data_IF_282069754937
#
_entry.id   IF_282069754937
#
_cell.length_a   1.000
_cell.length_b   1.000
_cell.length_c   1.000
_cell.angle_alpha   90.00
_cell.angle_beta   90.00
_cell.angle_gamma   90.00
#
_symmetry.space_group_name_H-M   'P 1'
#
loop_
_entity.id
_entity.type
_entity.pdbx_description
1 polymer ?
#
# COMPACT_ATOMS: atom_id res chain seq x y z
N UNK A 1 -13.77 -11.13 9.05
CA UNK A 1 -13.25 -11.72 7.86
C UNK A 1 -12.03 -12.83 8.45
N UNK A 2 -11.82 -13.67 8.16
CA UNK A 2 -10.43 -14.25 8.87
C UNK A 2 -9.41 -14.36 7.98
N UNK A 3 -9.37 -14.27 7.16
CA UNK A 3 -8.10 -14.26 5.83
C UNK A 3 -7.74 -13.09 5.09
N UNK A 4 -7.19 -12.51 4.97
CA UNK A 4 -6.78 -11.63 3.65
C UNK A 4 -5.31 -11.98 3.03
N UNK A 5 -5.40 -11.79 2.02
CA UNK A 5 -4.14 -11.76 0.45
C UNK A 5 -3.69 -10.19 0.46
N UNK A 6 -2.22 -10.16 0.74
CA UNK A 6 -1.74 -9.19 0.65
C UNK A 6 -0.60 -8.81 -0.53
N UNK A 7 -1.09 -7.90 -1.75
CA UNK A 7 -0.52 -7.99 -2.56
C UNK A 7 1.07 -6.86 -2.63
N UNK A 8 2.23 -6.79 -3.02
CA UNK A 8 3.16 -5.83 -3.37
C UNK A 8 2.73 -5.52 -4.94
N UNK A 9 3.90 -4.98 -5.33
CA UNK A 9 3.48 -3.84 -6.06
C UNK A 9 3.61 -4.54 -7.69
N UNK A 10 2.63 -3.82 -8.47
CA UNK A 10 2.14 -4.85 -9.83
C UNK A 10 2.94 -3.92 -10.95
N UNK A 11 2.76 -2.86 -11.28
CA UNK A 11 3.87 -1.88 -11.60
C UNK A 11 2.83 -1.91 -13.15
N UNK A 12 1.90 -2.19 -13.49
CA UNK A 12 1.08 -2.30 -14.39
C UNK A 12 0.99 -3.85 -14.95
N UNK A 13 1.26 -4.98 -14.24
CA UNK A 13 1.09 -6.52 -14.84
C UNK A 13 -0.51 -6.62 -14.15
N UNK A 14 -1.37 -6.43 -14.70
CA UNK A 14 -2.80 -6.76 -14.04
C UNK A 14 -2.84 -7.93 -14.40
N UNK A 15 -2.40 -8.84 -15.48
CA UNK A 15 -2.85 -10.02 -16.01
C UNK A 15 -2.46 -10.77 -14.90
N UNK A 16 -1.30 -10.90 -14.24
CA UNK A 16 -0.59 -11.22 -13.58
C UNK A 16 -1.44 -11.40 -12.07
N UNK A 17 -1.65 -10.49 -11.69
CA UNK A 17 -2.76 -9.43 -10.56
C UNK A 17 -4.11 -9.99 -11.02
N UNK A 18 -4.81 -10.05 -11.43
CA UNK A 18 -6.16 -10.51 -11.99
C UNK A 18 -6.17 -12.26 -11.48
N UNK A 19 -4.88 -13.02 -12.30
CA UNK A 19 -4.65 -14.81 -12.23
C UNK A 19 -4.92 -14.85 -10.63
N UNK A 20 -4.09 -14.00 -9.71
CA UNK A 20 -4.02 -14.43 -8.13
C UNK A 20 -5.26 -13.73 -7.65
N UNK A 21 -5.70 -12.81 -7.75
CA UNK A 21 -6.83 -12.42 -6.82
C UNK A 21 -7.85 -13.38 -7.35
N UNK A 22 -8.25 -14.17 -8.94
CA UNK A 22 -9.15 -14.60 -9.22
C UNK A 22 -8.93 -16.23 -8.18
N UNK A 23 -7.76 -16.71 -7.97
CA UNK A 23 -7.38 -17.61 -7.23
C UNK A 23 -8.01 -17.27 -5.95
N UNK A 24 -7.49 -16.14 -5.60
CA UNK A 24 -7.78 -15.98 -3.56
C UNK A 24 -9.61 -15.68 -4.27
N UNK A 25 -10.03 -15.29 -4.53
CA UNK A 25 -11.32 -15.47 -4.77
C UNK A 25 -12.11 -16.61 -4.66
N UNK A 26 -11.64 -17.63 -5.24
CA UNK A 26 -12.63 -18.96 -5.18
C UNK A 26 -12.38 -19.31 -3.70
N UNK A 27 -11.04 -19.31 -3.60
CA UNK A 27 -11.14 -19.66 -1.61
C UNK A 27 -11.70 -18.64 -0.90
N UNK A 28 -13.06 -17.81 -1.39
CA UNK A 28 -13.46 -16.50 -0.30
C UNK A 28 -12.24 -15.72 0.58
N UNK A 29 -11.63 -16.09 0.15
CA UNK A 29 -9.94 -15.12 0.67
C UNK A 29 -10.06 -13.78 -0.44
N UNK A 30 -10.57 -12.27 0.85
CA UNK A 30 -11.01 -10.91 0.03
C UNK A 30 -8.25 -10.81 -0.02
N UNK A 31 -8.99 -9.74 -0.41
CA UNK A 31 -7.49 -8.89 -1.07
C UNK A 31 -7.38 -7.90 -0.86
N UNK A 32 -6.18 -7.59 -0.57
CA UNK A 32 -5.14 -6.12 -0.39
C UNK A 32 -4.01 -5.58 -1.36
N UNK A 33 -4.26 -4.71 -1.91
CA UNK A 33 -2.73 -4.19 -2.39
C UNK A 33 -2.29 -2.82 -2.44
N UNK A 34 -1.10 -2.86 -1.66
CA UNK A 34 -0.38 -2.52 -1.33
C UNK A 34 0.36 -0.59 -1.88
N UNK A 35 -0.39 -0.79 -3.04
CA UNK A 35 -0.03 0.35 -3.88
C UNK A 35 1.05 0.25 -4.96
N UNK A 36 1.33 0.87 -5.99
CA UNK A 36 2.20 0.92 -7.90
C UNK A 36 1.28 -0.43 -8.03
N UNK A 37 -0.10 -0.38 -8.21
CA UNK A 37 -0.86 -1.32 -8.81
C UNK A 37 -0.68 -0.70 -10.26
N UNK A 38 -0.03 0.57 -11.29
CA UNK A 38 0.71 1.10 -12.03
C UNK A 38 -0.60 1.50 -13.00
N UNK A 39 -1.84 2.10 -11.98
CA UNK A 39 -2.93 2.57 -13.61
C UNK A 39 -2.77 4.19 -13.91
N UNK A 40 -3.00 3.60 -14.77
CA UNK A 40 -2.51 5.36 -15.99
C UNK A 40 -0.78 5.76 -16.43
N UNK A 41 0.23 4.15 -15.53
CA UNK A 41 1.43 5.04 -16.04
C UNK A 41 2.20 4.53 -17.10
N UNK A 42 3.17 5.17 -17.99
CA UNK A 42 3.06 4.64 -19.12
C UNK A 42 3.64 3.65 -20.15
N UNK A 43 4.19 2.55 -18.83
CA UNK A 43 4.76 1.16 -19.46
C UNK A 43 3.58 0.24 -18.76
N UNK A 44 2.84 0.44 -17.94
CA UNK A 44 1.57 -0.32 -17.41
C UNK A 44 0.94 -0.69 -18.98
N UNK A 45 0.68 -1.79 -18.51
CA UNK A 45 -0.51 -2.81 -19.91
C UNK A 45 -1.77 -1.69 -19.30
N UNK A 46 -2.00 -1.52 -20.29
CA UNK A 46 -3.70 -1.18 -20.20
C UNK A 46 -4.66 -1.37 -19.61
N UNK A 47 -5.27 -0.66 -19.08
CA UNK A 47 -6.20 -1.23 -18.07
C UNK A 47 -7.44 -1.20 -19.04
N UNK A 48 -7.92 -2.63 -19.41
CA UNK A 48 -8.65 -2.84 -19.79
C UNK A 48 -10.32 -2.56 -18.55
N UNK A 49 -11.09 -2.34 -19.26
CA UNK A 49 -12.51 -1.82 -18.93
C UNK A 49 -13.29 -3.07 -17.82
N UNK A 50 -12.29 -4.68 -17.86
CA UNK A 50 -12.80 -5.48 -17.68
C UNK A 50 -13.29 -5.38 -15.91
N UNK A 51 -12.26 -4.92 -15.21
CA UNK A 51 -12.87 -4.71 -13.74
C UNK A 51 -13.90 -3.71 -13.36
N UNK A 52 -14.73 -3.03 -14.58
CA UNK A 52 -15.26 -1.99 -14.52
C UNK A 52 -16.70 -2.38 -14.86
N UNK A 53 -16.93 -4.33 -15.32
CA UNK A 53 -17.64 -4.56 -15.78
C UNK A 53 -18.65 -5.51 -14.48
N UNK A 54 -18.15 -6.45 -13.69
CA UNK A 54 -18.18 -6.63 -12.66
C UNK A 54 -18.08 -5.68 -10.85
N UNK A 55 -18.13 -4.73 -10.86
CA UNK A 55 -17.92 -4.01 -10.08
C UNK A 55 -18.48 -4.03 -8.63
N UNK A 56 -19.50 -4.69 -8.49
CA UNK A 56 -20.51 -5.24 -6.96
C UNK A 56 -19.67 -6.50 -6.59
N UNK A 57 -19.23 -7.41 -7.41
CA UNK A 57 -18.60 -8.38 -6.65
C UNK A 57 -17.35 -8.48 -6.52
N UNK A 58 -16.32 -7.95 -7.57
CA UNK A 58 -15.28 -8.06 -7.28
C UNK A 58 -14.34 -6.49 -6.68
N UNK A 59 -15.13 -5.46 -6.64
CA UNK A 59 -14.63 -4.65 -5.39
C UNK A 59 -15.37 -4.60 -3.97
N UNK A 60 -16.28 -5.31 -3.97
CA UNK A 60 -16.35 -6.16 -2.32
C UNK A 60 -15.32 -6.97 -1.12
N UNK A 61 -14.64 -7.72 -2.34
CA UNK A 61 -13.79 -7.99 -1.74
C UNK A 61 -12.09 -8.00 -1.91
N UNK A 62 -12.00 -6.99 -2.82
CA UNK A 62 -10.62 -6.50 -3.14
C UNK A 62 -9.99 -4.95 -2.42
N UNK A 63 -9.25 -4.50 -2.30
CA UNK A 63 -9.20 -3.17 -2.06
C UNK A 63 -7.85 -2.82 -2.43
N UNK A 64 -7.63 -1.75 -3.09
CA UNK A 64 -6.34 -1.21 -3.54
C UNK A 64 -5.97 0.36 -2.98
N UNK A 65 -4.48 0.43 -2.26
CA UNK A 65 -4.07 1.91 -2.56
C UNK A 65 -3.38 2.02 -3.27
N UNK A 66 -3.13 3.60 -3.80
CA UNK A 66 -2.36 4.12 -4.44
C UNK A 66 -0.76 4.12 -4.13
N UNK A 67 0.12 4.06 -5.07
CA UNK A 67 1.45 3.98 -4.67
C UNK A 67 1.33 5.54 -5.79
N UNK A 68 3.22 5.69 -5.65
CA UNK A 68 3.68 7.05 -6.45
C UNK A 68 3.88 6.53 -8.00
N UNK A 69 3.31 5.33 -8.63
CA UNK A 69 3.45 4.84 -9.98
C UNK A 69 1.74 4.89 -10.27
N UNK A 70 0.85 5.25 -9.69
CA UNK A 70 -0.93 5.35 -9.53
C UNK A 70 -0.98 6.83 -10.37
N UNK A 71 -1.51 6.51 -11.16
CA UNK A 71 -2.10 8.02 -11.88
C UNK A 71 -3.38 8.62 -11.20
N UNK A 72 -3.19 9.57 -9.98
CA UNK A 72 -4.38 10.44 -9.28
C UNK A 72 -5.68 10.61 -10.13
N UNK A 73 -5.91 11.05 -10.98
CA UNK A 73 -6.72 10.86 -11.91
C UNK A 73 -7.72 9.85 -12.62
N UNK A 74 -7.23 8.78 -12.40
CA UNK A 74 -7.30 7.15 -13.17
C UNK A 74 -7.62 6.53 -11.62
N UNK A 75 -6.78 6.58 -10.44
CA UNK A 75 -7.51 6.40 -9.08
C UNK A 75 -8.80 6.65 -8.74
N UNK A 76 -8.97 8.08 -9.24
CA UNK A 76 -10.55 8.58 -8.99
C UNK A 76 -11.57 7.55 -9.52
N UNK A 77 -10.97 7.20 -10.73
CA UNK A 77 -12.56 6.99 -11.16
C UNK A 77 -12.20 5.38 -11.41
N UNK A 78 -11.20 4.66 -10.74
CA UNK A 78 -11.44 3.66 -10.82
C UNK A 78 -12.08 2.44 -9.21
N UNK A 79 -13.13 2.23 -9.56
CA UNK A 79 -14.03 1.64 -8.17
C UNK A 79 -13.36 0.63 -7.61
N UNK A 80 -12.22 -0.11 -7.71
CA UNK A 80 -11.20 -0.97 -6.68
C UNK A 80 -10.61 -0.01 -5.65
N UNK A 81 -10.11 1.16 -6.19
CA UNK A 81 -9.40 1.93 -5.21
C UNK A 81 -10.21 2.60 -4.03
N UNK A 82 -9.56 1.80 -2.94
CA UNK A 82 -10.03 2.87 -0.89
C UNK A 82 -10.11 4.21 -1.18
N UNK A 83 -10.61 4.84 -0.52
CA UNK A 83 -10.40 6.48 -0.10
C UNK A 83 -8.84 6.62 -0.22
N UNK A 84 -8.43 7.62 0.19
CA UNK A 84 -6.98 8.47 -0.08
C UNK A 84 -6.20 8.04 1.55
N UNK A 85 -7.43 7.99 2.20
CA UNK A 85 -7.02 7.00 3.97
C UNK A 85 -8.42 6.55 4.22
N UNK A 86 -8.24 5.18 4.99
CA UNK A 86 -9.55 5.20 5.47
C UNK A 86 -9.62 3.85 6.51
N UNK A 87 -10.51 3.58 6.83
CA UNK A 87 -10.70 2.44 8.45
C UNK A 87 -11.48 1.66 8.26
N UNK A 88 -11.63 0.61 7.70
CA UNK A 88 -12.49 -0.66 7.20
C UNK A 88 -11.99 -1.88 7.67
N UNK A 89 -12.81 -2.84 8.01
CA UNK A 89 -12.85 -3.94 8.45
C UNK A 89 -11.61 -4.29 9.56
N UNK A 90 -11.45 -2.95 10.28
CA UNK A 90 -10.33 -3.04 11.52
C UNK A 90 -8.56 -2.69 10.72
N UNK A 91 -8.69 -2.59 9.64
CA UNK A 91 -7.37 -2.13 9.11
C UNK A 91 -7.45 -0.50 8.51
N UNK A 92 -6.80 0.42 8.95
CA UNK A 92 -6.14 1.64 8.92
C UNK A 92 -5.15 1.62 7.70
N UNK A 93 -5.83 1.98 6.04
CA UNK A 93 -5.03 1.86 5.11
C UNK A 93 -4.85 3.78 4.41
N UNK A 94 -3.80 3.70 4.01
CA UNK A 94 -3.20 5.39 3.71
C UNK A 94 -2.72 4.91 1.92
N UNK A 95 -3.01 5.65 1.10
CA UNK A 95 -1.93 6.03 -0.37
C UNK A 95 -0.42 6.93 0.22
N UNK A 96 0.08 6.69 -1.43
CA UNK A 96 1.36 7.52 -1.53
C UNK A 96 2.54 7.35 -0.59
N UNK A 97 3.60 7.77 -1.64
CA UNK A 97 4.83 7.40 -1.44
C UNK A 97 5.54 8.80 -2.39
N UNK A 98 6.43 9.04 -2.11
CA UNK A 98 7.31 9.96 -2.61
C UNK A 98 8.19 9.43 -3.57
N UNK A 99 8.55 9.84 -4.90
CA UNK A 99 9.14 9.29 -6.00
C UNK A 99 10.46 9.71 -5.82
N UNK A 100 11.16 8.52 -5.50
CA UNK A 100 12.91 8.92 -5.32
C UNK A 100 13.63 9.39 -6.76
N UNK A 101 13.38 9.16 -7.63
CA UNK A 101 13.59 8.89 -8.85
C UNK A 101 12.80 10.17 -9.77
N UNK A 102 11.89 11.35 -9.25
CA UNK A 102 11.44 12.39 -9.56
C UNK A 102 12.34 12.96 -10.27
N UNK A 103 13.12 13.53 -9.91
CA UNK A 103 14.44 14.41 -11.01
C UNK A 103 13.83 13.92 -13.01
N UNK A 104 14.38 12.66 -13.01
CA UNK A 104 14.21 11.74 -14.09
C UNK A 104 12.66 11.44 -14.77
N UNK A 105 11.61 11.70 -14.43
CA UNK A 105 10.19 11.95 -14.46
C UNK A 105 9.68 12.82 -14.83
N UNK A 106 8.84 12.92 -15.94
CA UNK A 106 8.19 13.61 -16.99
C UNK A 106 6.54 13.91 -15.35
N UNK A 107 6.60 15.11 -15.54
CA UNK A 107 5.18 15.34 -14.83
C UNK A 107 3.77 15.40 -15.54
N UNK A 108 3.01 14.72 -15.33
CA UNK A 108 1.81 14.57 -15.70
C UNK A 108 1.97 13.31 -16.94
N UNK A 109 2.74 12.73 -16.69
CA UNK A 109 2.98 11.32 -17.52
C UNK A 109 3.39 10.08 -16.12
N UNK A 110 4.48 10.46 -15.91
CA UNK A 110 5.39 9.53 -14.70
C UNK A 110 5.88 10.16 -13.67
N UNK A 111 5.05 11.06 -13.38
CA UNK A 111 5.34 11.44 -11.54
C UNK A 111 3.97 13.06 -11.77
N UNK A 112 3.63 12.81 -10.44
CA UNK A 112 2.62 13.35 -10.63
C UNK A 112 2.82 14.19 -9.01
N UNK A 113 1.94 15.73 -8.90
CA UNK A 113 2.01 16.32 -7.49
C UNK A 113 1.35 15.73 -6.22
N UNK A 114 0.46 15.23 -6.50
CA UNK A 114 -0.32 14.54 -5.64
C UNK A 114 0.02 13.02 -5.61
N UNK A 115 0.89 12.56 -5.59
CA UNK A 115 1.60 11.04 -5.33
C UNK A 115 1.83 11.27 -3.46
N UNK A 116 2.09 11.81 -3.11
CA UNK A 116 2.19 12.02 -1.37
C UNK A 116 0.22 13.00 -0.80
N UNK A 117 0.09 12.78 0.14
CA UNK A 117 -1.10 12.91 0.55
C UNK A 117 -0.64 14.85 1.34
N UNK A 118 -1.79 15.70 0.70
CA UNK A 118 -1.62 17.51 1.51
C UNK A 118 -1.54 17.20 2.95
N UNK A 119 -1.23 18.19 3.30
CA UNK A 119 -1.35 18.64 4.85
C UNK A 119 -2.70 18.51 5.38
N UNK A 120 -3.59 18.84 4.50
CA UNK A 120 -5.19 18.67 5.47
C UNK A 120 -5.46 17.20 4.82
N UNK A 121 -4.80 16.40 4.28
CA UNK A 121 -5.13 14.87 4.16
C UNK A 121 -4.42 14.25 5.19
N UNK A 122 -3.52 14.24 5.42
CA UNK A 122 -2.46 13.74 6.48
C UNK A 122 -3.18 14.27 7.64
N UNK A 123 -3.50 16.09 8.29
CA UNK A 123 -4.05 15.66 9.79
C UNK A 123 -5.40 15.15 9.73
N UNK A 124 -6.43 15.14 8.83
CA UNK A 124 -7.54 14.25 8.55
C UNK A 124 -7.15 12.40 8.75
N UNK A 125 -6.33 12.13 8.11
CA UNK A 125 -5.38 10.63 8.31
C UNK A 125 -5.37 10.25 9.93
N UNK A 126 -4.65 11.69 10.32
CA UNK A 126 -3.79 10.90 11.73
C UNK A 126 -5.18 11.05 12.85
N UNK A 127 -6.59 12.04 12.47
CA UNK A 127 -7.36 11.98 13.42
C UNK A 127 -8.33 10.64 12.95
N UNK A 128 -7.95 9.89 12.13
CA UNK A 128 -8.70 8.98 12.34
C UNK A 128 -8.07 7.49 12.68
N UNK A 129 -6.56 7.93 12.42
CA UNK A 129 -5.84 6.93 12.78
C UNK A 129 -6.13 6.85 14.35
N UNK A 130 -5.53 8.02 14.44
CA UNK A 130 -5.88 7.85 16.28
C UNK A 130 -7.42 7.48 17.08
N UNK A 131 -8.46 7.97 16.29
CA UNK A 131 -9.66 7.40 16.34
C UNK A 131 -10.01 6.44 16.88
N UNK A 132 -9.21 5.38 15.91
CA UNK A 132 -9.18 4.21 15.26
C UNK A 132 -8.64 3.23 15.98
N UNK A 133 -7.31 3.28 16.61
CA UNK A 133 -6.23 3.09 17.28
C UNK A 133 -5.75 1.48 16.10
N UNK A 134 -5.97 1.14 14.79
CA UNK A 134 -5.77 0.18 14.46
C UNK A 134 -4.70 -1.03 14.97
N UNK A 135 -5.28 -2.13 14.62
CA UNK A 135 -3.65 -3.13 14.93
C UNK A 135 -3.68 -3.52 13.54
N UNK A 136 -3.83 -3.40 12.48
CA UNK A 136 -3.24 -3.62 10.94
C UNK A 136 -3.49 -2.47 10.95
N UNK A 137 -2.46 -2.20 9.87
CA UNK A 137 -2.05 -0.80 9.07
C UNK A 137 -1.58 -1.30 8.18
N UNK A 138 -2.12 -0.67 6.57
CA UNK A 138 -1.65 -0.78 5.18
C UNK A 138 -1.17 0.19 4.49
N UNK A 139 -0.17 1.02 4.52
CA UNK A 139 0.18 2.16 3.41
C UNK A 139 1.30 1.77 2.44
N UNK A 140 1.54 2.63 1.59
CA UNK A 140 2.37 2.26 0.40
C UNK A 140 3.95 2.19 0.98
N UNK A 141 4.24 3.64 1.29
CA UNK A 141 5.12 3.50 2.13
C UNK A 141 5.64 3.14 3.50
N UNK A 142 6.33 3.41 4.66
CA UNK A 142 6.88 2.79 5.39
C UNK A 142 6.93 4.46 6.39
N UNK A 143 6.88 4.04 8.02
CA UNK A 143 7.58 4.64 8.97
C UNK A 143 9.30 4.68 9.08
N UNK A 144 9.70 6.03 8.70
CA UNK A 144 11.33 6.11 8.64
C UNK A 144 12.32 5.23 9.37
N UNK A 145 11.94 5.37 10.50
CA UNK A 145 12.80 4.31 11.49
C UNK A 145 12.24 2.69 11.43
N UNK A 146 11.45 1.90 11.14
CA UNK A 146 10.96 1.09 10.19
C UNK A 146 11.83 0.88 9.56
N UNK A 147 11.54 1.25 8.35
CA UNK A 147 12.59 1.85 6.60
C UNK A 147 14.06 1.78 7.05
N UNK A 148 14.48 2.47 7.91
CA UNK A 148 15.69 2.41 8.30
C UNK A 148 16.75 1.11 8.98
N UNK A 149 15.76 0.69 9.29
CA UNK A 149 16.00 -0.68 10.13
C UNK A 149 16.02 -1.84 9.01
N UNK A 150 14.70 -2.20 7.92
CA UNK A 150 14.39 -3.01 7.11
C UNK A 150 15.76 -2.97 6.17
N UNK A 151 15.76 -1.10 5.46
CA UNK A 151 16.66 -1.50 4.41
C UNK A 151 17.77 -0.32 4.71
N UNK A 152 18.98 -0.29 5.36
CA UNK A 152 19.88 0.44 5.76
C UNK A 152 20.53 1.19 4.85
N UNK A 153 20.64 0.78 3.90
CA UNK A 153 21.81 0.85 2.31
C UNK A 153 20.97 2.08 2.14
N UNK A 154 19.92 1.64 1.80
CA UNK A 154 18.76 2.29 1.25
C UNK A 154 18.06 3.71 1.77
N UNK A 155 17.60 3.63 2.55
CA UNK A 155 16.72 4.35 3.43
C UNK A 155 18.06 5.66 4.40
N UNK A 156 19.22 5.20 4.29
CA UNK A 156 20.32 5.69 4.90
C UNK A 156 21.18 6.78 3.53
N UNK A 157 20.36 6.63 2.31
CA UNK A 157 21.05 7.31 2.02
C UNK A 157 21.35 8.71 1.97
N UNK A 158 22.10 9.44 2.54
CA UNK A 158 22.19 10.82 2.38
C UNK A 158 22.18 11.75 1.21
N UNK A 159 21.83 11.38 -0.26
CA UNK A 159 21.96 12.05 -0.61
C UNK A 159 20.13 12.43 -1.55
N UNK A 160 19.25 11.53 -0.77
CA UNK A 160 17.99 11.22 -0.76
C UNK A 160 17.14 11.61 0.41
N UNK A 161 16.67 12.62 0.98
CA UNK A 161 15.88 13.43 2.31
C UNK A 161 14.85 11.92 2.52
N UNK A 162 14.57 12.03 3.88
CA UNK A 162 13.32 11.56 3.80
C UNK A 162 12.09 12.29 3.01
N UNK A 163 10.88 11.50 3.04
CA UNK A 163 10.09 11.93 2.62
C UNK A 163 8.82 12.77 3.52
N UNK A 164 8.09 13.55 3.01
CA UNK A 164 6.97 13.78 3.87
C UNK A 164 5.93 12.79 4.61
N UNK A 165 5.83 11.73 3.10
CA UNK A 165 5.22 10.82 3.58
C UNK A 165 5.82 9.55 4.78
N UNK A 166 7.12 9.26 4.72
CA UNK A 166 7.97 8.52 5.86
C UNK A 166 7.78 9.38 7.11
N UNK A 167 7.96 10.56 7.20
CA UNK A 167 8.09 11.23 8.51
C UNK A 167 6.86 11.66 9.08
N UNK A 168 5.90 11.57 8.17
CA UNK A 168 4.08 11.37 8.97
C UNK A 168 3.81 9.97 9.40
N UNK A 169 4.04 9.26 8.45
CA UNK A 169 4.14 7.78 9.21
C UNK A 169 4.92 7.34 10.68
N UNK A 170 5.89 8.30 10.59
CA UNK A 170 6.75 7.87 11.89
C UNK A 170 6.13 8.27 13.14
N UNK A 171 5.27 9.49 13.03
CA UNK A 171 4.48 10.72 13.82
C UNK A 171 3.35 9.11 14.28
N UNK A 172 2.54 8.79 13.05
CA UNK A 172 1.66 8.08 13.39
C UNK A 172 2.09 7.11 14.24
N UNK A 173 3.13 6.19 14.02
CA UNK A 173 3.35 4.89 14.54
C UNK A 173 4.23 5.60 16.06
N UNK A 174 4.75 6.68 16.31
CA UNK A 174 4.81 7.26 17.67
C UNK A 174 4.17 7.21 18.71
N UNK A 175 2.93 7.75 18.22
CA UNK A 175 1.44 7.92 18.52
C UNK A 175 1.19 7.04 19.04
N UNK A 176 0.22 5.77 18.10
CA UNK A 176 0.48 4.55 18.74
C UNK A 176 0.79 3.56 17.17
N UNK A 177 0.99 2.20 18.82
CA UNK A 177 1.94 1.33 17.42
C UNK A 177 0.86 -0.11 17.23
N UNK A 178 0.55 -0.15 16.22
CA UNK A 178 -0.09 -1.68 15.76
C UNK A 178 0.78 -2.69 15.99
N UNK A 179 -0.10 -3.94 15.62
CA UNK A 179 0.53 -5.04 15.79
C UNK A 179 1.37 -5.45 13.98
N UNK A 180 0.68 -5.06 13.29
CA UNK A 180 1.12 -5.37 11.88
C UNK A 180 1.19 -4.25 11.04
N UNK A 181 2.89 -3.73 10.47
CA UNK A 181 2.05 -3.47 9.34
C UNK A 181 2.49 -3.77 8.11
N UNK A 182 1.54 -3.70 6.69
CA UNK A 182 2.28 -3.96 5.67
C UNK A 182 2.75 -2.40 4.46
N UNK A 183 3.68 -3.06 3.77
CA UNK A 183 3.90 -2.31 2.82
C UNK A 183 4.45 -2.64 2.12
N UNK A 184 4.53 -1.59 0.36
CA UNK A 184 5.51 -2.10 -0.72
C UNK A 184 6.25 -0.82 -0.91
N UNK A 185 6.42 -0.51 -2.03
CA UNK A 185 7.11 0.42 -2.51
C UNK A 185 8.94 0.31 -2.40
N UNK A 186 9.43 -0.47 -1.97
CA UNK A 186 11.07 -0.97 -1.57
C UNK A 186 11.07 -2.12 -2.79
N UNK A 187 10.00 -2.67 -3.14
CA UNK A 187 10.45 -3.74 -4.29
C UNK A 187 10.76 -5.30 -3.60
N UNK A 188 11.43 -5.45 -1.95
CA UNK A 188 11.79 -6.57 -1.58
C UNK A 188 11.03 -7.30 -0.95
N UNK A 189 10.44 -8.46 -0.78
CA UNK A 189 9.86 -9.25 -0.18
C UNK A 189 10.64 -9.59 1.54
N UNK A 190 10.32 -8.62 2.58
CA UNK A 190 11.08 -8.80 3.56
C UNK A 190 10.10 -8.12 5.22
N UNK A 191 10.06 -9.59 6.29
CA UNK A 191 9.49 -9.21 7.78
C UNK A 191 10.52 -9.25 8.25
N UNK A 192 9.58 -8.33 9.37
CA UNK A 192 10.77 -7.80 11.09
C UNK A 192 10.23 -8.34 12.10
N UNK A 193 10.05 -8.98 12.75
CA UNK A 193 8.90 -9.52 13.91
C UNK A 193 9.70 -8.65 14.85
N UNK A 194 8.44 -8.28 15.78
CA UNK A 194 8.62 -7.11 16.83
C UNK A 194 9.59 -5.91 16.78
N UNK A 195 9.68 -5.25 15.83
CA UNK A 195 10.14 -3.95 16.21
C UNK A 195 8.81 -3.02 16.97
N UNK A 196 9.85 -3.29 18.12
CA UNK A 196 8.70 -1.85 19.17
C UNK A 196 7.38 -1.95 19.28
N UNK A 197 7.40 -3.46 19.11
CA UNK A 197 6.08 -4.63 19.23
C UNK A 197 5.10 -4.59 18.45
N UNK A 198 5.76 -3.94 17.14
CA UNK A 198 4.84 -3.74 15.55
C UNK A 198 5.94 -4.84 15.03
N UNK A 199 5.13 -5.64 14.15
CA UNK A 199 5.41 -6.67 13.06
C UNK A 199 5.56 -5.96 11.47
N UNK A 200 6.39 -5.87 10.83
CA UNK A 200 6.55 -4.67 9.57
C UNK A 200 6.96 -5.87 8.69
N UNK A 201 5.90 -6.28 7.40
CA UNK A 201 5.83 -7.31 6.18
C UNK A 201 5.96 -6.11 5.27
N UNK A 202 7.02 -5.83 4.26
CA UNK A 202 7.10 -5.32 3.32
C UNK A 202 7.14 -6.14 2.12
N UNK A 203 6.53 -6.36 0.64
CA UNK A 203 5.74 -7.22 -0.07
C UNK A 203 6.27 -6.56 -1.35
N UNK A 204 7.38 -7.77 -1.79
CA UNK A 204 7.93 -6.90 -3.11
C UNK A 204 7.40 -6.99 -4.11
N UNK A 205 7.65 -6.86 -5.58
CA UNK A 205 7.11 -6.39 -6.58
C UNK A 205 6.65 -8.04 -7.23
N UNK A 206 5.23 -8.21 -7.50
CA UNK A 206 4.76 -9.31 -7.77
C UNK A 206 4.98 -10.30 -7.13
N UNK A 207 4.55 -10.06 -5.58
CA UNK A 207 4.77 -10.69 -4.50
C UNK A 207 3.63 -10.58 -3.52
N UNK A 208 3.03 -11.92 -3.23
CA UNK A 208 1.95 -11.38 -1.70
C UNK A 208 2.37 -12.21 -0.79
N UNK A 209 1.20 -12.10 0.43
CA UNK A 209 1.28 -13.09 1.86
C UNK A 209 0.01 -12.74 2.40
N UNK A 210 -0.05 -13.90 2.66
CA UNK A 210 -1.45 -14.32 3.55
C UNK A 210 -1.66 -14.04 5.44
N UNK A 211 -2.79 -13.22 5.56
CA UNK A 211 -2.53 -13.09 6.55
C UNK A 211 -4.10 -13.27 7.32
N UNK A 212 -4.23 -14.03 8.57
CA UNK A 212 -4.89 -14.31 9.24
C UNK A 212 -5.43 -13.17 10.53
N UNK A 213 -6.39 -12.74 10.72
CA UNK A 213 -7.04 -11.60 11.38
C UNK A 213 -7.20 -12.43 12.98
N UNK A 214 -7.56 -13.66 12.90
CA UNK A 214 -7.88 -14.35 13.90
C UNK A 214 -6.79 -14.75 15.29
N UNK A 215 -5.94 -15.36 14.03
CA UNK A 215 -4.24 -15.67 15.21
C UNK A 215 -3.71 -14.42 15.16
N UNK A 216 -3.62 -13.29 14.08
CA UNK A 216 -2.64 -12.54 14.06
C UNK A 216 -1.46 -12.88 13.73
N UNK A 217 -1.37 -13.70 12.68
CA UNK A 217 -0.09 -14.12 12.24
C UNK A 217 0.17 -14.54 10.20
N UNK A 218 1.30 -13.92 9.80
CA UNK A 218 1.58 -14.03 8.39
C UNK A 218 1.64 -15.63 8.23
N UNK A 219 1.27 -16.34 6.83
CA UNK A 219 1.45 -17.46 6.33
C UNK A 219 2.56 -17.51 5.26
N UNK A 220 3.38 -18.20 5.51
CA UNK A 220 4.72 -18.39 4.21
C UNK A 220 3.58 -18.88 3.42
N UNK A 221 3.86 -18.95 1.90
CA UNK A 221 3.49 -19.69 0.43
C UNK A 221 3.38 -21.06 0.95
#
# INVERSE_FOLDING_TARGET
>A
MRKLRIFGDTHGHHDWYKQHVVAANLEYIPTFHVGDFGIGFPHGERWDNYWLEDPDGFARMNGVIAGNHDNPLWVKECPLFLPRYSYLNGIFSMHGAASIDREWRKPGVSWWEREELSDSEMEEAKELYLASRPNVVITHDGPLQALRYMFPMQAMNSHIPPSRTQIFLDDLFEEHKPKFWFLGHWHHTMCIEDFEGCTFQCIGERDWVDFDFEKMEIFDK
#
